data_IF_325122205772
#
_entry.id   IF_325122205772
#
_cell.length_a   1.000
_cell.length_b   1.000
_cell.length_c   1.000
_cell.angle_alpha   90.00
_cell.angle_beta   90.00
_cell.angle_gamma   90.00
#
_symmetry.space_group_name_H-M   'P 1'
#
loop_
_entity.id
_entity.type
_entity.pdbx_description
1 polymer ?
#
# COMPACT_ATOMS: atom_id res chain seq x y z
N UNK A 1 13.01 -13.05 5.94
CA UNK A 1 13.81 -11.99 5.25
C UNK A 1 15.39 -12.62 5.29
N UNK A 2 16.50 -11.74 5.51
CA UNK A 2 17.77 -12.34 4.85
C UNK A 2 18.02 -13.12 5.87
N UNK A 3 19.49 -14.03 5.73
CA UNK A 3 20.05 -15.01 6.65
C UNK A 3 20.74 -14.31 7.72
N UNK A 4 21.53 -13.09 7.14
CA UNK A 4 21.70 -12.17 8.51
C UNK A 4 20.75 -11.12 8.84
N UNK A 5 19.49 -11.41 8.85
CA UNK A 5 18.61 -10.30 9.34
C UNK A 5 18.35 -8.92 9.55
N UNK A 6 19.52 -8.18 7.85
CA UNK A 6 19.14 -7.10 8.27
C UNK A 6 18.46 -6.90 7.00
N UNK A 7 18.23 -7.41 5.99
CA UNK A 7 17.19 -7.11 4.86
C UNK A 7 15.53 -7.54 4.61
N UNK A 8 14.91 -6.67 4.61
CA UNK A 8 13.56 -7.53 4.03
C UNK A 8 13.07 -7.29 2.86
N UNK A 9 12.70 -8.42 2.31
CA UNK A 9 12.21 -8.50 1.11
C UNK A 9 11.13 -8.03 0.55
N UNK A 10 10.51 -7.52 -0.59
CA UNK A 10 9.19 -7.09 -1.20
C UNK A 10 9.39 -7.32 -2.32
N UNK A 11 8.21 -7.83 -2.74
CA UNK A 11 7.46 -7.72 -4.16
C UNK A 11 6.18 -7.04 -4.58
N UNK A 12 6.05 -6.60 -5.66
CA UNK A 12 4.85 -5.53 -6.21
C UNK A 12 3.68 -6.48 -6.04
N UNK A 13 2.67 -5.84 -5.11
CA UNK A 13 1.21 -6.50 -5.43
C UNK A 13 0.70 -7.33 -6.13
N UNK A 14 1.17 -7.01 -7.45
CA UNK A 14 0.45 -7.15 -8.80
C UNK A 14 0.54 -8.50 -9.20
N UNK A 15 0.32 -9.33 -8.25
CA UNK A 15 1.28 -11.45 -8.57
C UNK A 15 -0.01 -11.56 -9.74
N UNK A 16 -1.26 -10.95 -9.88
CA UNK A 16 -2.28 -11.28 -10.94
C UNK A 16 -1.38 -10.83 -12.15
N UNK A 17 -0.72 -9.69 -12.38
CA UNK A 17 0.24 -9.69 -13.59
C UNK A 17 1.39 -9.97 -13.18
N UNK A 18 1.52 -11.12 -12.94
CA UNK A 18 3.01 -12.01 -12.59
C UNK A 18 4.30 -11.40 -12.57
N UNK A 19 3.86 -9.60 -11.78
CA UNK A 19 4.85 -8.60 -11.96
C UNK A 19 6.21 -9.19 -11.38
N UNK A 20 7.82 -8.78 -11.98
CA UNK A 20 8.68 -9.03 -11.61
C UNK A 20 9.38 -8.23 -10.56
N UNK A 21 8.89 -7.08 -10.28
CA UNK A 21 9.67 -5.59 -9.56
C UNK A 21 9.65 -6.28 -8.14
N UNK A 22 10.57 -6.22 -7.69
CA UNK A 22 11.02 -6.23 -6.12
C UNK A 22 12.22 -5.44 -5.61
N UNK A 23 11.81 -5.01 -4.46
CA UNK A 23 12.86 -4.12 -3.79
C UNK A 23 13.24 -5.08 -2.55
N UNK A 24 14.33 -4.48 -1.81
CA UNK A 24 15.04 -4.90 -0.33
C UNK A 24 15.25 -3.38 0.44
N UNK A 25 14.61 -3.63 1.35
CA UNK A 25 14.83 -2.32 2.45
C UNK A 25 15.47 -3.16 3.63
N UNK A 26 16.05 -2.26 4.68
CA UNK A 26 16.09 -2.96 6.01
C UNK A 26 15.14 -3.07 6.29
N UNK A 27 15.11 -3.89 7.65
CA UNK A 27 14.33 -4.30 7.96
C UNK A 27 13.81 -3.38 9.39
N UNK A 28 14.53 -2.57 10.11
CA UNK A 28 14.24 -1.39 11.19
C UNK A 28 13.78 -0.21 10.38
N UNK A 29 14.55 0.34 9.65
CA UNK A 29 14.61 1.85 9.05
C UNK A 29 13.86 1.70 7.49
N UNK A 30 13.43 0.64 6.78
CA UNK A 30 12.51 0.57 5.62
C UNK A 30 13.46 1.04 4.71
N UNK A 31 14.54 1.85 4.80
CA UNK A 31 15.35 2.57 3.58
C UNK A 31 15.72 1.53 2.81
N UNK A 32 15.22 1.88 1.00
CA UNK A 32 15.41 0.96 -0.18
C UNK A 32 17.11 0.85 -0.28
N UNK A 33 17.97 -0.54 0.10
CA UNK A 33 19.02 -0.91 -0.13
C UNK A 33 18.82 -1.60 -1.59
N UNK A 34 18.42 -1.84 -2.15
CA UNK A 34 18.70 -2.57 -3.61
C UNK A 34 17.24 -2.43 -4.42
N UNK A 35 16.65 -2.28 -5.57
CA UNK A 35 16.18 -2.60 -6.73
C UNK A 35 16.09 -3.04 -7.46
N UNK A 36 15.56 -4.56 -7.32
CA UNK A 36 15.48 -5.58 -8.56
C UNK A 36 16.08 -4.85 -10.17
N UNK A 37 16.73 -5.55 -10.56
CA UNK A 37 17.11 -4.58 -12.29
C UNK A 37 15.68 -5.43 -13.06
N UNK A 38 14.90 -6.11 -12.81
CA UNK A 38 13.59 -6.17 -13.74
C UNK A 38 12.99 -5.02 -13.35
N UNK A 39 11.65 -4.01 -13.93
CA UNK A 39 11.03 -3.06 -13.83
C UNK A 39 9.72 -3.76 -14.01
N UNK A 40 8.38 -2.67 -13.31
CA UNK A 40 7.22 -3.29 -13.88
C UNK A 40 6.79 -3.52 -15.14
N UNK A 41 5.95 -4.59 -15.08
CA UNK A 41 5.14 -4.63 -16.63
C UNK A 41 3.49 -4.31 -16.56
N UNK A 42 3.59 -3.05 -15.29
CA UNK A 42 2.16 -2.42 -15.37
C UNK A 42 2.50 -1.33 -14.99
N UNK A 43 1.20 -0.47 -15.25
CA UNK A 43 1.24 1.09 -14.35
C UNK A 43 1.32 1.28 -13.29
N UNK A 44 1.58 2.62 -12.74
CA UNK A 44 1.41 2.86 -11.28
C UNK A 44 0.24 2.86 -10.73
N UNK A 45 -0.09 2.21 -9.92
CA UNK A 45 -1.36 2.09 -9.08
C UNK A 45 -1.38 2.96 -8.18
N UNK A 46 -1.08 4.48 -7.99
CA UNK A 46 -1.00 5.33 -6.95
C UNK A 46 -2.63 5.58 -6.65
N UNK A 47 -3.79 5.80 -7.34
CA UNK A 47 -4.88 6.09 -7.27
C UNK A 47 -5.80 4.74 -6.43
N UNK A 48 -5.06 3.86 -6.73
CA UNK A 48 -5.72 2.38 -6.25
C UNK A 48 -4.97 2.14 -4.80
N UNK A 49 -3.82 2.55 -4.80
CA UNK A 49 -3.13 2.58 -3.35
C UNK A 49 -3.49 3.35 -2.40
N UNK A 50 -4.19 4.54 -2.85
CA UNK A 50 -4.68 6.00 -2.14
C UNK A 50 -6.08 5.33 -1.61
N UNK A 51 -7.03 4.92 -2.37
CA UNK A 51 -8.07 3.96 -2.03
C UNK A 51 -8.65 3.23 -1.01
N UNK A 52 -6.89 1.93 -1.49
CA UNK A 52 -7.34 1.03 -0.40
C UNK A 52 -6.90 1.37 1.07
N UNK A 53 -5.71 2.26 0.55
CA UNK A 53 -5.69 3.00 2.35
C UNK A 53 -6.68 3.61 3.07
N UNK A 54 -7.54 4.14 2.40
CA UNK A 54 -8.88 4.94 2.48
C UNK A 54 -9.61 3.78 3.23
N UNK A 55 -10.13 2.87 2.62
CA UNK A 55 -10.97 1.87 2.54
C UNK A 55 -10.51 1.10 3.79
N UNK A 56 -9.35 1.01 4.16
CA UNK A 56 -8.73 0.11 5.66
C UNK A 56 -8.52 1.32 6.76
N UNK A 57 -8.80 2.20 6.48
CA UNK A 57 -8.36 3.70 8.09
C UNK A 57 -9.95 3.16 7.94
N UNK A 58 -11.22 3.59 6.93
CA UNK A 58 -12.40 3.70 7.20
C UNK A 58 -12.73 2.19 7.68
N UNK A 59 -12.35 0.67 7.75
CA UNK A 59 -12.77 0.00 8.23
C UNK A 59 -12.64 -0.12 9.95
N UNK A 60 -10.98 0.33 10.10
CA UNK A 60 -10.31 0.71 11.35
C UNK A 60 -11.21 1.18 12.26
N UNK A 61 -11.60 2.92 12.01
CA UNK A 61 -12.38 3.36 12.70
C UNK A 61 -13.70 3.33 12.80
N UNK A 62 -14.37 2.23 11.70
CA UNK A 62 -15.70 1.86 11.82
C UNK A 62 -15.96 0.33 12.94
N UNK A 63 -14.73 -0.06 13.15
CA UNK A 63 -14.60 -0.97 14.23
C UNK A 63 -14.20 -0.62 15.70
N UNK A 64 -13.45 0.97 15.92
CA UNK A 64 -13.22 1.49 16.90
C UNK A 64 -13.77 2.51 17.64
N UNK A 65 -15.21 2.75 16.38
CA UNK A 65 -15.66 3.64 16.85
C UNK A 65 -17.83 3.78 16.97
N UNK A 66 -18.34 4.45 17.40
CA UNK A 66 -19.67 3.98 17.14
C UNK A 66 -20.29 5.36 16.69
N UNK A 67 -19.22 5.95 15.68
CA UNK A 67 -19.84 6.81 14.71
C UNK A 67 -20.88 6.59 13.51
N UNK A 68 -21.59 7.47 13.63
CA UNK A 68 -22.36 7.01 11.91
C UNK A 68 -21.67 6.42 11.15
N UNK A 69 -22.31 5.69 10.29
CA UNK A 69 -21.58 5.35 9.20
C UNK A 69 -21.51 6.24 8.07
N UNK A 70 -22.44 7.33 7.73
CA UNK A 70 -22.35 8.43 6.98
C UNK A 70 -20.82 9.53 7.28
N UNK A 71 -21.15 10.18 8.66
CA UNK A 71 -19.94 10.57 9.06
C UNK A 71 -18.34 9.72 8.49
N UNK A 72 -18.52 8.39 8.70
CA UNK A 72 -17.13 7.79 8.19
C UNK A 72 -17.08 7.97 6.85
N UNK A 73 -18.37 7.53 6.12
CA UNK A 73 -17.84 7.70 4.37
C UNK A 73 -17.59 9.43 3.67
N UNK A 74 -17.88 10.08 4.45
CA UNK A 74 -17.89 11.51 3.81
C UNK A 74 -16.51 11.78 4.24
N UNK A 75 -16.28 11.61 5.13
CA UNK A 75 -14.42 11.89 5.34
C UNK A 75 -13.44 11.15 4.75
N UNK A 76 -13.67 10.45 4.44
CA UNK A 76 -12.92 8.76 4.08
C UNK A 76 -13.22 9.67 1.95
N UNK A 77 -14.17 10.23 1.93
CA UNK A 77 -14.23 10.00 -0.10
C UNK A 77 -13.83 11.79 -0.19
N UNK A 78 -13.91 12.69 1.00
CA UNK A 78 -13.49 13.81 0.80
C UNK A 78 -11.69 14.11 0.74
N UNK A 79 -11.17 13.25 1.61
CA UNK A 79 -9.85 13.07 1.47
C UNK A 79 -8.87 12.75 0.41
N UNK A 80 -9.68 11.73 -0.89
CA UNK A 80 -9.24 11.18 -1.31
C UNK A 80 -9.49 12.64 -2.85
N UNK A 81 -7.76 11.96 -3.55
CA UNK A 81 -7.48 12.64 -4.89
C UNK A 81 -8.66 12.42 -6.07
N UNK A 82 -8.98 12.74 -6.98
CA UNK A 82 -10.24 12.83 -8.02
C UNK A 82 -9.94 11.58 -8.77
N UNK A 83 -8.56 11.30 -9.11
CA UNK A 83 -8.15 9.56 -9.55
C UNK A 83 -8.70 8.61 -8.82
N UNK A 84 -8.78 8.83 -7.08
CA UNK A 84 -9.04 7.95 -6.34
C UNK A 84 -10.39 8.05 -6.20
N UNK A 85 -11.30 8.98 -5.89
CA UNK A 85 -12.62 8.43 -5.19
C UNK A 85 -13.35 7.76 -7.11
#
# INVERSE_FOLDING_TARGET
>A
LSADETKRFWRCRRKDLACPARIHTGIHDFKVIKFSSKKHCHDSEAARIEADTALTSMRQRAISTMEPTSCVINECVNGLSDAAK
#
